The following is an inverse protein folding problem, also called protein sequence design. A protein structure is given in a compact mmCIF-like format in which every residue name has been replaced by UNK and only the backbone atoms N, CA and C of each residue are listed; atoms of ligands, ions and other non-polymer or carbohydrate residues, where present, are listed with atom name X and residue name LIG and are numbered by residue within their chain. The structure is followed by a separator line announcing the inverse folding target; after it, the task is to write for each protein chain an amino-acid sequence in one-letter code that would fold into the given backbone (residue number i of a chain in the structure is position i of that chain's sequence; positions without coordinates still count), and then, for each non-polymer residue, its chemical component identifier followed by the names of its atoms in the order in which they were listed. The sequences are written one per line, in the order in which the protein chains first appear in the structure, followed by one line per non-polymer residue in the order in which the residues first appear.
data_IF_503963429215
#
_entry.id   IF_503963429215
#
_cell.length_a   1.000
_cell.length_b   1.000
_cell.length_c   1.000
_cell.angle_alpha   90.00
_cell.angle_beta   90.00
_cell.angle_gamma   90.00
#
_symmetry.space_group_name_H-M   'P 1'
#
loop_
_entity.id
_entity.type
_entity.pdbx_description
1 polymer ?
#
# COMPACT_ATOMS: atom_id res chain seq x y z
N UNK A 1 -15.58 -41.87 -0.32
CA UNK A 1 -13.69 -41.45 -0.05
C UNK A 1 -14.23 -39.71 0.53
N UNK A 2 -13.09 -40.01 1.57
CA UNK A 2 -13.22 -38.50 2.18
C UNK A 2 -12.52 -38.66 3.55
N UNK A 3 -12.72 -37.66 4.58
CA UNK A 3 -11.97 -37.63 6.42
C UNK A 3 -13.16 -37.47 6.82
N UNK A 4 -13.20 -38.77 8.05
CA UNK A 4 -13.91 -38.91 8.99
C UNK A 4 -13.56 -38.42 10.60
N UNK A 5 -13.98 -37.92 10.94
CA UNK A 5 -13.56 -37.61 11.94
C UNK A 5 -14.21 -37.68 13.32
N UNK A 6 -15.42 -38.61 13.19
CA UNK A 6 -16.61 -38.23 14.28
C UNK A 6 -16.29 -40.49 14.71
N UNK A 7 -15.53 -40.71 14.05
CA UNK A 7 -15.40 -42.03 14.89
C UNK A 7 -14.18 -41.89 15.40
N UNK A 8 -13.36 -43.27 15.81
CA UNK A 8 -12.10 -43.95 16.40
C UNK A 8 -11.51 -44.27 15.06
N UNK A 9 -9.91 -44.01 15.53
CA UNK A 9 -9.23 -45.20 14.15
C UNK A 9 -8.86 -46.78 13.94
N UNK A 10 -9.56 -46.87 15.25
CA UNK A 10 -10.16 -48.59 14.76
C UNK A 10 -11.30 -48.85 13.90
N UNK A 11 -12.42 -47.73 14.33
CA UNK A 11 -13.54 -47.52 13.85
C UNK A 11 -13.33 -47.43 12.14
N UNK A 12 -12.58 -46.46 11.81
CA UNK A 12 -12.21 -46.38 10.17
C UNK A 12 -11.69 -46.69 9.54
N UNK A 13 -11.35 -48.44 9.77
CA UNK A 13 -11.04 -49.03 8.91
C UNK A 13 -10.97 -48.75 7.62
N UNK A 14 -10.15 -48.56 6.51
CA UNK A 14 -10.09 -48.61 5.35
C UNK A 14 -10.26 -46.63 4.66
N UNK A 15 -10.21 -45.76 6.07
CA UNK A 15 -10.75 -44.66 5.32
C UNK A 15 -9.76 -43.66 6.30
N UNK A 16 -9.88 -42.27 5.64
CA UNK A 16 -8.63 -41.59 6.22
C UNK A 16 -9.69 -40.75 7.86
N UNK A 17 -8.96 -40.44 8.95
CA UNK A 17 -9.04 -39.87 9.74
C UNK A 17 -8.34 -38.51 9.91
N UNK A 18 -7.43 -38.23 9.17
CA UNK A 18 -7.32 -37.44 9.17
C UNK A 18 -6.23 -36.87 7.92
N UNK A 19 -6.12 -35.91 7.43
CA UNK A 19 -5.96 -35.37 6.03
C UNK A 19 -5.43 -34.09 5.81
N UNK A 20 -3.93 -33.85 5.62
CA UNK A 20 -3.70 -32.31 5.24
C UNK A 20 -2.70 -32.12 3.96
N UNK A 21 -2.92 -31.12 3.50
CA UNK A 21 -2.48 -30.51 1.89
C UNK A 21 -3.03 -31.82 0.80
N UNK A 22 -3.83 -32.14 1.06
CA UNK A 22 -4.89 -33.74 0.18
C UNK A 22 -6.16 -33.04 0.18
N UNK A 23 -6.60 -33.45 -1.42
CA UNK A 23 -7.38 -32.95 -1.76
C UNK A 23 -8.34 -34.59 -2.48
N UNK A 24 -9.92 -34.61 -2.33
CA UNK A 24 -10.41 -35.72 -2.68
C UNK A 24 -10.67 -35.64 -4.21
N UNK A 25 -10.27 -36.36 -5.40
CA UNK A 25 -10.85 -36.10 -6.81
C UNK A 25 -11.13 -37.10 -7.00
N UNK A 26 -12.30 -37.71 -7.71
CA UNK A 26 -12.65 -39.10 -8.42
C UNK A 26 -12.57 -40.40 -7.63
N UNK A 27 -13.14 -40.24 -6.02
CA UNK A 27 -12.46 -41.11 -5.65
C UNK A 27 -10.88 -41.05 -4.74
N UNK A 28 -10.28 -40.35 -5.48
CA UNK A 28 -8.59 -40.43 -5.00
C UNK A 28 -8.15 -39.97 -4.18
N UNK A 29 -7.21 -40.13 -3.32
CA UNK A 29 -6.58 -38.54 -2.73
C UNK A 29 -5.77 -38.37 -3.72
N UNK A 30 -5.30 -37.08 -3.35
CA UNK A 30 -4.25 -36.58 -4.39
C UNK A 30 -3.93 -35.13 -3.78
N UNK A 31 -2.55 -35.02 -3.61
CA UNK A 31 -1.43 -33.46 -2.85
C UNK A 31 -2.25 -32.77 -3.84
N UNK A 32 -2.81 -31.56 -2.66
CA UNK A 32 -2.70 -30.20 -3.35
C UNK A 32 -1.43 -29.79 -3.49
N UNK A 33 -1.63 -29.19 -5.08
CA UNK A 33 -0.29 -28.59 -5.73
C UNK A 33 -0.32 -27.32 -4.77
N UNK A 34 1.81 -26.85 -4.57
CA UNK A 34 1.91 -25.60 -3.63
C UNK A 34 1.66 -24.65 -4.89
N UNK A 35 1.71 -23.35 -4.21
CA UNK A 35 1.40 -22.28 -5.08
C UNK A 35 1.79 -21.82 -5.85
N UNK A 36 2.09 -21.42 -7.12
CA UNK A 36 3.02 -20.51 -8.04
C UNK A 36 3.05 -19.33 -7.84
N UNK A 37 4.41 -18.71 -7.78
CA UNK A 37 4.00 -17.38 -8.22
C UNK A 37 3.35 -16.77 -9.34
N UNK A 38 2.40 -16.29 -9.49
CA UNK A 38 1.56 -15.95 -11.16
C UNK A 38 2.78 -14.69 -11.58
N UNK A 39 3.51 -13.95 -10.95
CA UNK A 39 4.23 -12.83 -11.52
C UNK A 39 5.99 -13.10 -11.01
N UNK A 40 6.88 -13.93 -11.53
CA UNK A 40 8.19 -13.76 -10.92
C UNK A 40 8.45 -12.55 -10.68
N UNK A 41 8.10 -11.43 -11.41
CA UNK A 41 9.13 -10.11 -11.23
C UNK A 41 8.25 -8.92 -10.61
N UNK A 42 6.99 -9.17 -10.69
CA UNK A 42 6.52 -8.12 -10.22
C UNK A 42 5.81 -8.05 -8.59
N UNK A 43 6.60 -6.97 -7.91
CA UNK A 43 6.35 -6.93 -6.69
C UNK A 43 5.39 -5.77 -6.49
N UNK A 44 4.27 -6.09 -5.80
CA UNK A 44 3.05 -4.63 -5.74
C UNK A 44 3.67 -4.29 -4.62
N UNK A 45 3.71 -2.67 -4.77
CA UNK A 45 3.95 -1.78 -3.78
C UNK A 45 2.27 -1.92 -2.63
N UNK A 46 2.83 -1.34 -1.72
CA UNK A 46 1.81 -1.65 -0.13
C UNK A 46 1.13 -2.97 -0.28
N UNK A 47 0.08 -3.32 0.69
CA UNK A 47 -0.76 -4.56 1.35
C UNK A 47 -1.72 -4.21 0.35
N UNK A 48 -2.00 -5.92 -0.27
CA UNK A 48 -2.94 -5.99 -0.85
C UNK A 48 -4.70 -5.56 -0.43
N UNK A 49 -5.23 -4.80 -0.68
CA UNK A 49 -6.94 -4.71 0.01
C UNK A 49 -7.60 -5.49 -0.48
N UNK A 50 -8.05 -5.42 -2.05
CA UNK A 50 -8.79 -6.11 -2.93
C UNK A 50 -8.30 -6.56 -4.10
N UNK A 51 -8.98 -7.41 -5.00
CA UNK A 51 -8.64 -8.33 -6.35
C UNK A 51 -9.84 -8.28 -6.72
N UNK A 52 -9.93 -8.09 -7.72
CA UNK A 52 -11.16 -7.78 -8.63
C UNK A 52 -10.51 -7.68 -10.26
N UNK A 53 -11.11 -9.58 -10.24
CA UNK A 53 -11.45 -10.03 -11.44
C UNK A 53 -12.10 -9.21 -12.49
N UNK A 54 -11.66 -9.30 -13.97
CA UNK A 54 -13.28 -8.61 -14.69
C UNK A 54 -12.46 -9.11 -16.20
N UNK A 55 -14.23 -9.67 -16.79
CA UNK A 55 -13.61 -9.69 -18.60
C UNK A 55 -14.33 -9.10 -18.92
N UNK A 56 -14.06 -8.31 -20.19
CA UNK A 56 -14.24 -7.24 -20.91
C UNK A 56 -15.24 -8.17 -22.37
N UNK A 57 -16.18 -7.40 -22.88
CA UNK A 57 -17.06 -7.50 -23.88
C UNK A 57 -16.43 -8.48 -24.99
N UNK A 58 -15.01 -8.81 -25.22
CA UNK A 58 -14.13 -8.91 -26.34
C UNK A 58 -13.20 -10.58 -25.93
N UNK A 59 -13.46 -10.58 -24.98
CA UNK A 59 -12.84 -11.78 -23.83
C UNK A 59 -11.97 -11.29 -23.23
N UNK A 60 -11.42 -10.33 -23.11
CA UNK A 60 -9.88 -10.04 -22.80
C UNK A 60 -10.05 -10.55 -21.07
N UNK A 61 -9.22 -10.47 -20.27
CA UNK A 61 -9.39 -10.86 -19.04
C UNK A 61 -8.14 -9.87 -18.09
N UNK A 62 -8.79 -9.30 -17.24
CA UNK A 62 -7.97 -8.15 -16.82
C UNK A 62 -8.42 -8.61 -14.78
N UNK A 63 -7.18 -8.53 -13.90
CA UNK A 63 -7.43 -8.53 -12.63
C UNK A 63 -6.66 -6.95 -12.02
N UNK A 64 -7.87 -6.72 -11.55
CA UNK A 64 -7.63 -5.78 -10.61
C UNK A 64 -7.13 -5.24 -9.63
N UNK A 65 -6.16 -4.83 -8.74
CA UNK A 65 -5.49 -4.75 -7.18
C UNK A 65 -5.52 -3.89 -6.77
N UNK A 66 -6.34 -3.50 -5.65
CA UNK A 66 -6.28 -2.31 -5.00
C UNK A 66 -5.35 -2.73 -3.77
N UNK A 67 -3.94 -1.79 -3.60
CA UNK A 67 -3.41 -1.70 -2.63
C UNK A 67 -3.44 -1.16 -1.15
N UNK A 68 -3.09 -0.89 0.26
CA UNK A 68 -2.62 0.51 0.26
C UNK A 68 -2.71 1.86 0.32
N UNK A 69 -1.80 1.39 -0.98
CA UNK A 69 -0.92 2.88 -1.42
C UNK A 69 -1.02 3.00 -2.86
N UNK A 70 -1.45 2.45 -3.89
CA UNK A 70 -1.64 1.54 -5.37
C UNK A 70 -2.61 1.15 -6.03
N UNK A 71 -3.03 1.74 -7.07
CA UNK A 71 -3.66 0.96 -7.97
C UNK A 71 -3.20 -0.07 -9.30
N UNK A 72 -3.57 -1.41 -9.11
CA UNK A 72 -2.42 -2.09 -10.63
C UNK A 72 -3.74 -2.78 -10.86
N UNK A 73 -3.53 -2.88 -12.51
CA UNK A 73 -3.54 -3.96 -13.43
C UNK A 73 -3.22 -4.91 -14.03
N UNK A 74 -3.60 -6.08 -14.07
CA UNK A 74 -2.99 -7.56 -14.56
C UNK A 74 -3.57 -7.51 -15.84
N UNK A 75 -2.54 -7.56 -17.09
CA UNK A 75 -3.30 -7.99 -18.19
C UNK A 75 -2.70 -8.65 -19.22
N UNK A 76 -2.83 -10.11 -19.63
CA UNK A 76 -1.91 -10.68 -20.22
C UNK A 76 -0.40 -10.79 -19.62
N UNK A 77 -0.57 -11.22 -18.48
CA UNK A 77 0.52 -11.45 -17.47
C UNK A 77 1.63 -10.61 -16.97
N UNK A 78 1.04 -9.28 -17.57
CA UNK A 78 2.09 -7.98 -17.26
C UNK A 78 0.69 -6.92 -15.82
N UNK A 79 2.04 -6.51 -15.52
CA UNK A 79 1.13 -5.58 -14.07
C UNK A 79 0.96 -4.22 -14.84
N UNK A 80 0.75 -3.37 -14.31
CA UNK A 80 0.67 -2.11 -14.80
C UNK A 80 -0.04 -1.77 -13.73
N UNK A 81 0.88 0.09 -13.38
CA UNK A 81 0.54 0.64 -12.49
C UNK A 81 -0.66 1.44 -12.73
N UNK A 82 -1.75 1.81 -12.57
CA UNK A 82 -3.11 2.81 -12.68
C UNK A 82 -2.89 3.24 -11.50
N UNK A 83 -2.66 3.94 -10.76
CA UNK A 83 -2.87 4.86 -9.59
C UNK A 83 -2.73 5.95 -10.36
N UNK A 84 -3.80 6.56 -9.94
CA UNK A 84 -4.25 8.08 -10.32
C UNK A 84 -3.70 9.17 -9.48
N UNK A 85 -3.25 9.54 -10.71
CA UNK A 85 -2.24 11.26 -9.96
C UNK A 85 -3.59 12.54 -9.66
N UNK A 86 -3.44 12.95 -8.73
CA UNK A 86 -4.42 13.87 -7.99
C UNK A 86 -4.30 15.09 -8.32
N UNK A 87 -2.89 15.66 -9.14
CA UNK A 87 -2.75 17.03 -9.43
C UNK A 87 -1.69 16.83 -11.16
N UNK A 88 -1.81 17.37 -11.54
CA UNK A 88 -1.53 18.10 -12.90
C UNK A 88 0.30 18.20 -12.33
N UNK A 89 1.32 17.89 -13.40
CA UNK A 89 2.49 18.16 -12.72
C UNK A 89 2.70 19.43 -12.75
N UNK A 90 3.36 19.75 -11.80
CA UNK A 90 3.61 21.17 -10.97
C UNK A 90 4.97 21.58 -10.89
N UNK A 91 5.40 22.54 -11.32
CA UNK A 91 6.76 23.15 -10.87
C UNK A 91 6.81 23.66 -9.97
N UNK A 92 7.73 23.49 -9.45
CA UNK A 92 8.42 24.57 -8.12
C UNK A 92 9.39 25.18 -8.47
N UNK A 93 9.88 26.07 -7.69
CA UNK A 93 11.67 27.03 -7.70
C UNK A 93 12.19 26.46 -6.30
N UNK A 94 13.22 25.81 -6.12
CA UNK A 94 14.26 25.90 -4.85
C UNK A 94 13.08 25.20 -4.13
N UNK A 95 12.17 24.43 -4.13
CA UNK A 95 11.37 23.88 -2.74
C UNK A 95 11.94 23.06 -1.51
N UNK A 96 13.11 22.30 -1.82
CA UNK A 96 13.63 21.67 -1.38
C UNK A 96 14.75 22.56 0.13
N UNK A 97 14.81 21.71 1.17
CA UNK A 97 15.28 22.60 2.09
C UNK A 97 16.00 21.61 2.96
N UNK A 98 17.60 21.07 2.58
CA UNK A 98 18.19 19.66 3.78
C UNK A 98 17.64 20.29 5.11
N UNK A 99 17.94 18.79 5.80
CA UNK A 99 18.01 18.68 7.04
C UNK A 99 19.45 19.16 7.98
N UNK A 100 19.84 18.92 8.85
CA UNK A 100 20.92 19.19 9.60
C UNK A 100 22.21 18.20 9.07
N UNK A 101 23.11 18.96 9.05
CA UNK A 101 24.48 18.31 8.18
C UNK A 101 24.64 16.34 8.78
N UNK A 102 24.84 15.80 7.70
CA UNK A 102 24.54 14.37 8.12
C UNK A 102 22.91 13.62 7.78
N UNK A 103 22.45 14.51 7.56
CA UNK A 103 20.99 14.24 7.74
C UNK A 103 20.55 13.77 5.98
N UNK A 104 19.87 12.88 5.19
CA UNK A 104 19.25 12.41 4.10
C UNK A 104 17.33 12.83 4.29
N UNK A 105 17.07 13.41 5.15
CA UNK A 105 15.81 14.30 4.80
C UNK A 105 15.61 15.34 4.80
N UNK A 106 14.60 15.19 3.41
CA UNK A 106 14.67 17.12 2.96
C UNK A 106 13.28 17.61 2.92
N UNK A 107 13.01 18.43 3.56
CA UNK A 107 11.78 19.69 3.65
C UNK A 107 11.66 20.11 2.35
N UNK A 108 10.17 19.54 2.08
CA UNK A 108 9.99 20.82 0.56
C UNK A 108 9.19 21.40 0.79
N UNK A 109 9.17 22.83 0.71
CA UNK A 109 8.29 23.80 0.27
C UNK A 109 6.88 24.02 -0.29
N UNK A 110 5.89 23.66 -0.67
CA UNK A 110 5.25 23.71 -1.35
C UNK A 110 3.62 24.54 -0.60
N UNK A 111 2.96 25.46 -0.92
CA UNK A 111 1.78 25.86 -0.45
C UNK A 111 1.11 25.10 -0.83
N UNK A 112 0.11 24.48 0.42
CA UNK A 112 -1.62 23.88 0.07
C UNK A 112 -1.64 22.86 -0.75
N UNK A 113 -0.24 22.05 -0.54
CA UNK A 113 -0.31 20.95 -1.11
C UNK A 113 -1.23 19.82 -0.95
N UNK A 114 -2.10 19.70 -0.17
CA UNK A 114 -3.28 18.86 0.50
C UNK A 114 -3.10 17.59 0.20
N UNK A 115 -1.94 16.89 0.68
CA UNK A 115 -1.00 16.02 1.40
C UNK A 115 -1.70 15.80 2.69
N UNK A 116 -2.19 14.76 2.74
CA UNK A 116 -2.75 13.85 3.95
C UNK A 116 -2.29 13.62 5.34
N UNK A 117 -2.30 14.14 6.24
CA UNK A 117 -1.83 13.70 7.51
C UNK A 117 -1.52 12.12 7.97
N UNK A 118 -1.18 11.22 7.12
CA UNK A 118 -1.34 9.69 7.26
C UNK A 118 -0.60 8.46 7.30
N UNK A 119 -0.59 8.04 8.24
CA UNK A 119 0.86 6.70 7.88
C UNK A 119 0.62 5.12 7.10
N UNK A 120 0.83 5.00 6.41
CA UNK A 120 2.05 5.59 5.73
C UNK A 120 1.81 6.85 5.03
N UNK A 121 3.02 7.81 4.62
CA UNK A 121 2.19 8.80 4.17
C UNK A 121 2.02 8.84 3.17
N UNK A 122 1.10 9.89 2.54
CA UNK A 122 0.93 10.12 0.96
C UNK A 122 1.80 9.94 -0.17
N UNK A 123 2.13 9.82 -1.67
CA UNK A 123 3.24 9.31 -2.18
C UNK A 123 3.26 10.62 -3.15
N UNK A 124 3.77 11.04 -3.26
CA UNK A 124 4.53 12.24 -4.60
C UNK A 124 5.76 11.79 -5.48
N UNK A 125 5.31 11.54 -6.78
CA UNK A 125 6.77 11.89 -7.78
C UNK A 125 7.24 12.48 -8.06
N UNK A 126 8.43 12.87 -7.68
CA UNK A 126 9.85 14.05 -8.44
C UNK A 126 9.82 13.20 -9.85
N UNK A 127 9.81 13.87 -10.65
CA UNK A 127 9.87 14.17 -12.22
C UNK A 127 11.26 14.31 -12.82
N UNK A 128 11.80 15.90 -11.88
CA UNK A 128 13.02 15.95 -11.95
C UNK A 128 14.25 15.78 -11.33
N UNK A 129 15.48 14.74 -11.53
CA UNK A 129 16.20 14.59 -10.99
C UNK A 129 17.34 15.91 -10.03
N UNK A 130 17.52 16.12 -8.99
CA UNK A 130 18.75 16.94 -8.61
C UNK A 130 19.93 16.40 -7.68
N UNK A 131 21.10 17.03 -7.78
CA UNK A 131 21.82 16.66 -6.80
C UNK A 131 21.99 18.31 -5.84
N UNK A 132 21.64 18.98 -4.68
CA UNK A 132 22.92 19.65 -3.92
C UNK A 132 23.11 19.25 -2.36
N UNK A 133 23.81 20.31 -1.97
CA UNK A 133 24.33 20.14 -0.47
C UNK A 133 24.34 18.62 -0.14
N UNK A 134 25.25 17.54 -1.12
CA UNK A 134 25.51 16.39 -0.80
C UNK A 134 24.31 15.62 -1.05
N UNK A 135 23.09 15.79 -0.92
CA UNK A 135 21.88 15.15 -1.18
C UNK A 135 21.45 14.81 -2.48
N UNK A 136 21.13 13.65 -3.15
CA UNK A 136 20.66 13.08 -4.43
C UNK A 136 19.28 13.23 -3.98
N UNK A 137 18.20 13.48 -4.73
CA UNK A 137 16.77 13.52 -5.14
C UNK A 137 17.06 12.99 -6.33
N UNK A 138 16.46 11.62 -6.52
CA UNK A 138 16.05 10.99 -8.27
C UNK A 138 14.72 11.41 -8.49
N UNK A 139 14.72 11.26 -10.02
CA UNK A 139 12.88 11.07 -10.11
C UNK A 139 12.43 10.05 -10.55
N UNK A 140 11.65 9.92 -9.31
CA UNK A 140 10.56 8.65 -8.82
C UNK A 140 9.74 9.06 -7.63
N UNK A 141 9.39 7.92 -7.55
CA UNK A 141 7.96 8.01 -6.53
C UNK A 141 8.53 8.11 -4.82
N UNK A 142 7.95 9.01 -3.98
CA UNK A 142 8.55 9.37 -2.56
C UNK A 142 7.75 8.95 -1.48
N UNK A 143 7.67 8.76 -0.35
CA UNK A 143 6.83 8.76 0.57
C UNK A 143 6.98 10.25 1.29
N UNK A 144 5.65 11.09 1.41
CA UNK A 144 5.53 12.06 1.65
C UNK A 144 5.08 11.80 3.67
N UNK A 145 6.26 12.57 4.18
CA UNK A 145 5.36 12.81 5.62
C UNK A 145 5.91 14.28 5.71
N UNK A 146 4.20 14.41 5.93
CA UNK A 146 3.01 15.65 6.46
C UNK A 146 3.78 16.62 7.55
N UNK A 147 4.43 17.75 7.34
CA UNK A 147 5.09 18.75 8.62
C UNK A 147 2.98 19.74 8.39
N UNK A 148 2.85 19.94 7.31
CA UNK A 148 1.95 21.34 7.46
C UNK A 148 1.24 21.38 6.48
N UNK A 149 0.36 21.80 6.02
CA UNK A 149 -0.36 22.56 5.16
C UNK A 149 0.91 22.92 3.94
N UNK A 150 2.07 23.12 3.94
CA UNK A 150 2.26 23.80 2.88
C UNK A 150 4.02 22.98 3.09
N UNK A 151 4.31 22.41 3.75
CA UNK A 151 5.41 21.27 4.13
C UNK A 151 5.21 19.84 4.11
N UNK A 152 5.80 19.03 3.49
CA UNK A 152 6.35 18.01 3.84
C UNK A 152 7.79 17.46 3.74
N UNK A 153 8.07 16.06 4.45
CA UNK A 153 9.50 16.17 4.03
C UNK A 153 9.52 14.82 3.69
N UNK A 154 10.63 14.22 2.47
CA UNK A 154 10.96 13.14 2.01
C UNK A 154 12.18 12.48 2.44
N UNK A 155 13.09 11.67 2.37
CA UNK A 155 13.69 10.86 2.22
C UNK A 155 14.60 10.75 0.97
N UNK A 156 15.63 11.58 0.43
CA UNK A 156 17.06 11.59 -0.23
C UNK A 156 17.50 10.40 -0.79
N UNK A 157 17.39 9.91 -1.91
CA UNK A 157 17.40 9.26 -2.55
C UNK A 157 18.62 8.57 -2.74
N UNK A 158 19.70 9.10 -2.51
CA UNK A 158 21.25 9.06 -1.76
C UNK A 158 21.57 10.39 -1.33
N UNK A 159 23.05 10.07 -0.23
CA UNK A 159 23.79 11.19 -0.18
C UNK A 159 23.36 11.17 1.15
N UNK A 160 24.01 12.54 2.15
CA UNK A 160 23.68 13.08 3.04
C UNK A 160 23.79 14.85 3.24
N UNK A 161 23.42 15.53 4.09
CA UNK A 161 23.16 16.84 3.90
C UNK A 161 24.63 17.47 4.24
N UNK A 162 25.81 17.86 3.45
CA UNK A 162 26.92 18.74 3.65
C UNK A 162 26.67 19.41 5.05
N UNK A 163 26.08 20.49 4.98
CA UNK A 163 26.09 21.56 5.70
C UNK A 163 24.85 21.79 6.38
N UNK A 164 23.61 20.86 6.22
CA UNK A 164 22.35 21.75 5.96
C UNK A 164 21.80 23.04 6.21
N UNK A 165 20.60 23.09 6.32
CA UNK A 165 20.06 24.06 6.50
C UNK A 165 19.73 24.34 4.80
N UNK A 166 20.41 24.45 3.72
CA UNK A 166 20.64 24.83 2.51
C UNK A 166 19.52 25.18 1.57
N UNK A 167 18.83 25.70 1.35
CA UNK A 167 17.68 25.50 0.43
C UNK A 167 18.22 25.78 -1.24
N UNK A 168 17.33 24.89 -2.28
CA UNK A 168 18.00 25.01 -3.53
C UNK A 168 17.25 23.87 -4.15
N UNK A 169 17.41 22.91 -5.40
CA UNK A 169 16.90 22.36 -6.27
C UNK A 169 16.68 22.65 -7.34
N UNK A 170 16.89 24.17 -7.67
CA UNK A 170 16.35 25.05 -8.69
C UNK A 170 14.92 24.36 -9.42
N UNK A 171 14.74 24.46 -10.51
CA UNK A 171 13.39 24.12 -11.14
C UNK A 171 12.37 22.40 -10.92
N UNK A 172 12.03 22.39 -10.04
CA UNK A 172 11.33 20.57 -10.02
C UNK A 172 10.02 20.39 -10.21
N UNK A 173 9.71 19.31 -11.24
CA UNK A 173 8.69 19.35 -11.95
C UNK A 173 7.85 17.99 -10.46
N UNK A 174 6.88 18.26 -10.10
CA UNK A 174 6.40 16.82 -8.80
C UNK A 174 5.10 16.88 -9.41
N UNK A 175 4.37 15.46 -9.00
CA UNK A 175 2.75 15.24 -9.12
C UNK A 175 2.82 14.70 -7.80
N UNK A 176 1.46 14.38 -7.60
CA UNK A 176 0.79 13.81 -6.54
C UNK A 176 0.07 12.80 -6.76
N UNK A 177 0.31 11.69 -5.92
CA UNK A 177 -0.88 10.48 -5.89
C UNK A 177 -1.83 10.90 -5.46
N UNK A 178 -2.98 10.15 -5.59
CA UNK A 178 -4.36 10.09 -4.12
C UNK A 178 -3.78 9.58 -3.05
N UNK A 179 -4.08 10.32 -1.98
CA UNK A 179 -3.72 10.52 -0.82
C UNK A 179 -4.60 8.79 -0.41
N UNK A 180 -3.12 7.99 0.15
CA UNK A 180 -3.51 7.02 1.05
C UNK A 180 -4.81 6.88 1.84
N UNK A 181 -5.54 6.34 1.90
CA UNK A 181 -6.30 5.90 3.24
C UNK A 181 -5.68 5.71 4.06
N UNK A 182 -6.74 5.81 5.60
CA UNK A 182 -5.66 4.64 6.66
C UNK A 182 -5.63 3.55 6.72
N UNK A 183 -4.64 3.69 7.59
CA UNK A 183 -3.67 1.93 7.49
C UNK A 183 -5.02 1.14 7.96
N UNK A 184 -5.13 1.41 9.34
CA UNK A 184 -6.23 0.26 9.79
C UNK A 184 -7.46 0.71 9.28
N UNK A 185 -8.33 -0.57 8.73
CA UNK A 185 -9.07 -0.42 8.66
C UNK A 185 -10.25 -0.30 9.64
N UNK A 186 -10.69 0.73 10.34
CA UNK A 186 -11.72 0.76 11.15
C UNK A 186 -12.32 -0.52 11.43
N UNK A 187 -12.33 -0.99 12.74
CA UNK A 187 -13.05 -1.83 12.83
C UNK A 187 -14.25 -1.53 13.05
N UNK A 188 -15.52 -2.12 12.36
CA UNK A 188 -16.76 -1.30 12.21
C UNK A 188 -17.47 -1.38 13.39
N UNK A 189 -18.04 -0.47 13.97
CA UNK A 189 -18.54 -0.33 14.98
C UNK A 189 -20.15 -1.36 15.27
N UNK A 190 -19.89 -2.28 16.14
CA UNK A 190 -20.72 -2.93 16.51
C UNK A 190 -20.71 -4.33 17.66
N UNK A 191 -21.57 -5.17 17.68
CA UNK A 191 -21.61 -5.98 18.44
C UNK A 191 -19.84 -6.85 18.76
N UNK A 192 -19.12 -6.72 19.12
CA UNK A 192 -17.79 -7.85 19.30
C UNK A 192 -16.40 -6.49 18.61
N UNK A 193 -16.88 -5.38 18.33
CA UNK A 193 -15.62 -4.29 17.74
C UNK A 193 -15.23 -3.70 19.13
N UNK A 194 -14.12 -3.91 20.12
CA UNK A 194 -13.27 -3.89 20.78
C UNK A 194 -13.40 -4.82 22.01
N UNK A 195 -12.87 -4.33 23.16
CA UNK A 195 -12.72 -4.57 24.55
C UNK A 195 -14.25 -4.69 25.68
N UNK A 196 -14.68 -5.71 25.94
CA UNK A 196 -15.76 -5.49 26.88
C UNK A 196 -15.73 -4.67 27.94
N UNK A 197 -16.29 -3.87 28.25
CA UNK A 197 -16.42 -2.68 28.77
C UNK A 197 -15.78 -2.00 28.82
N UNK A 198 -15.11 -1.26 27.90
CA UNK A 198 -14.11 -0.53 27.34
C UNK A 198 -15.12 1.03 26.63
N UNK A 199 -16.69 1.31 27.13
CA UNK A 199 -17.03 2.54 27.14
C UNK A 199 -18.92 2.21 27.45
N UNK A 200 -19.55 3.16 28.36
CA UNK A 200 -20.65 2.77 28.62
C UNK A 200 -21.61 2.46 27.30
N UNK A 201 -22.69 1.47 27.62
CA UNK A 201 -24.16 1.54 26.45
C UNK A 201 -24.55 2.75 26.39
N UNK A 202 -24.55 3.56 25.26
CA UNK A 202 -25.15 5.01 24.73
C UNK A 202 -23.79 6.07 24.86
N UNK A 203 -23.31 5.37 24.81
CA UNK A 203 -21.89 6.84 24.96
C UNK A 203 -21.88 6.72 23.21
N UNK A 204 -21.83 7.46 22.30
CA UNK A 204 -21.27 7.22 20.93
C UNK A 204 -19.71 7.63 20.83
N UNK A 205 -19.13 6.31 20.46
CA UNK A 205 -17.76 6.89 20.12
C UNK A 205 -17.24 7.73 18.89
N UNK A 206 -16.70 8.76 19.40
CA UNK A 206 -15.81 9.82 18.55
C UNK A 206 -16.05 9.49 17.20
N UNK A 207 -17.04 10.18 16.59
CA UNK A 207 -16.75 9.98 14.90
C UNK A 207 -15.21 10.09 13.97
N UNK A 208 -14.44 9.64 14.63
CA UNK A 208 -13.27 9.60 13.71
C UNK A 208 -12.62 8.34 13.01
N UNK A 209 -13.61 8.07 11.83
CA UNK A 209 -14.18 7.18 11.10
C UNK A 209 -15.04 7.31 10.04
N UNK A 210 -14.21 7.08 8.64
CA UNK A 210 -15.34 7.02 7.99
C UNK A 210 -15.33 5.27 7.51
N UNK A 211 -16.86 5.19 7.84
CA UNK A 211 -17.31 3.37 7.11
C UNK A 211 -17.22 3.60 5.96
N UNK A 212 -16.49 3.23 4.83
CA UNK A 212 -17.18 2.93 3.21
C UNK A 212 -17.60 1.60 3.39
N UNK A 213 -18.78 1.41 2.92
CA UNK A 213 -19.78 0.89 2.79
C UNK A 213 -19.25 0.12 1.72
#
# INVERSE_FOLDING_TARGET
PGVITDITDYQAQMRYTNADKVRFFQGYAEKIGGWTKRFSSAQLNGVCRKIFPHRDTDGSKFIFMGTSTHFFVEYSGQVYDITPFRTDPITLTNPYTTGSAGSNVVTVTHANHGLANTSPGSRVVVQTAVTFDGVTIAAQEYVATYISANQYSIVASSGTASSGGVTGGGSITVRYLTNNGPDDGLTGYGFGAGLWGASSWGTARSASGVVLS
#
